data_IF_036566113754
#
_entry.id   IF_036566113754
#
_cell.length_a   1.000
_cell.length_b   1.000
_cell.length_c   1.000
_cell.angle_alpha   90.00
_cell.angle_beta   90.00
_cell.angle_gamma   90.00
#
_symmetry.space_group_name_H-M   'P 1'
#
loop_
_entity.id
_entity.type
_entity.pdbx_description
1 polymer ?
#
# COMPACT_ATOMS: atom_id res chain seq x y z
N UNK A 1 -13.54 -8.10 3.82
CA UNK A 1 -13.43 -6.50 4.03
C UNK A 1 -13.24 -6.09 2.83
N UNK A 2 -12.38 -4.58 2.94
CA UNK A 2 -11.71 -4.09 2.10
C UNK A 2 -10.21 -3.93 3.04
N UNK A 3 -9.82 -4.00 3.61
CA UNK A 3 -8.13 -4.17 4.27
C UNK A 3 -8.41 -5.03 5.54
N UNK A 4 -7.34 -4.34 6.26
CA UNK A 4 -7.19 -4.35 7.99
C UNK A 4 -6.91 -3.52 8.58
N UNK A 5 -6.33 -3.27 9.80
CA UNK A 5 -5.97 -2.70 10.38
C UNK A 5 -5.15 -2.12 11.06
N UNK A 6 -3.87 -1.41 11.65
CA UNK A 6 -2.96 -1.29 12.53
C UNK A 6 -3.02 -0.12 13.67
N UNK A 7 -2.65 -0.39 14.35
CA UNK A 7 -2.59 1.20 15.73
C UNK A 7 -1.03 1.56 15.48
N UNK A 8 -1.22 2.92 15.71
CA UNK A 8 -0.44 3.95 15.48
C UNK A 8 0.14 5.22 16.14
N UNK A 9 -0.04 4.60 17.61
CA UNK A 9 0.32 5.16 19.01
C UNK A 9 1.63 5.39 19.56
N UNK A 10 2.15 4.96 18.65
CA UNK A 10 3.40 4.54 19.72
C UNK A 10 4.54 5.66 19.73
N UNK A 11 4.14 7.14 18.64
CA UNK A 11 5.02 7.93 18.11
C UNK A 11 5.97 7.55 17.31
N UNK A 12 5.72 6.48 16.25
CA UNK A 12 6.47 5.73 15.64
C UNK A 12 6.51 6.75 14.40
N UNK A 13 7.46 7.69 14.55
CA UNK A 13 7.11 8.93 13.56
C UNK A 13 8.61 9.30 12.74
N UNK A 14 8.31 9.55 11.19
CA UNK A 14 9.31 10.19 10.77
C UNK A 14 8.91 11.67 9.90
N UNK A 15 10.06 12.48 10.02
CA UNK A 15 9.44 13.74 9.81
C UNK A 15 10.30 13.88 8.45
N UNK A 16 9.19 14.78 7.63
CA UNK A 16 10.27 15.15 5.82
C UNK A 16 11.04 16.13 6.46
N UNK A 17 10.77 17.09 7.15
CA UNK A 17 11.65 18.41 7.51
C UNK A 17 12.76 18.38 7.76
N UNK A 18 13.15 16.72 8.84
CA UNK A 18 13.80 16.24 8.82
C UNK A 18 15.31 16.06 7.93
N UNK A 19 14.93 15.78 6.42
CA UNK A 19 15.73 16.41 5.42
C UNK A 19 16.14 17.13 5.03
N UNK A 20 16.06 18.14 5.76
CA UNK A 20 16.30 20.03 4.88
C UNK A 20 17.70 19.66 4.43
N UNK A 21 18.48 18.95 5.32
CA UNK A 21 19.70 18.98 5.07
C UNK A 21 20.38 18.48 3.20
N UNK A 22 19.83 17.34 3.12
CA UNK A 22 19.96 16.83 1.75
C UNK A 22 18.93 17.17 0.39
N UNK A 23 17.29 17.27 0.69
CA UNK A 23 16.54 17.50 0.30
C UNK A 23 15.00 18.25 0.76
N UNK A 24 14.92 19.69 0.25
CA UNK A 24 13.52 20.33 1.26
C UNK A 24 12.54 19.94 0.14
N UNK A 25 11.74 19.28 0.78
CA UNK A 25 10.45 18.48 0.65
C UNK A 25 9.31 19.43 1.00
N UNK A 26 8.44 20.20 -0.46
CA UNK A 26 7.68 21.20 0.04
C UNK A 26 6.47 20.35 0.54
N UNK A 27 5.55 20.81 1.36
CA UNK A 27 4.04 20.71 1.44
C UNK A 27 3.23 20.73 0.47
N UNK A 28 3.45 21.52 -0.65
CA UNK A 28 2.43 21.36 -1.75
C UNK A 28 3.08 20.71 -2.77
N UNK A 29 4.35 19.90 -2.52
CA UNK A 29 4.45 18.59 -3.52
C UNK A 29 3.39 17.22 -2.72
N UNK A 30 3.14 17.35 -1.75
CA UNK A 30 2.83 16.30 -0.80
C UNK A 30 1.64 15.92 -0.80
N UNK A 31 0.76 15.05 -1.57
CA UNK A 31 -0.70 14.41 -1.91
C UNK A 31 -1.00 13.39 -0.63
N UNK A 32 -0.31 12.94 -0.20
CA UNK A 32 -0.16 11.91 0.99
C UNK A 32 0.96 11.94 2.08
N UNK A 33 0.72 11.88 3.40
CA UNK A 33 2.08 11.35 3.92
C UNK A 33 2.04 9.82 4.63
N UNK A 34 0.87 9.65 5.08
CA UNK A 34 0.48 8.09 5.90
C UNK A 34 -0.71 7.31 5.62
N UNK A 35 -0.98 6.38 4.94
CA UNK A 35 0.55 5.17 5.24
C UNK A 35 1.50 5.18 3.88
N UNK A 36 0.78 5.47 3.40
CA UNK A 36 1.88 5.82 1.89
C UNK A 36 2.32 6.96 1.80
N UNK A 37 3.28 7.67 1.52
CA UNK A 37 3.83 8.46 1.33
C UNK A 37 3.77 9.11 -0.42
N UNK A 38 2.95 10.03 -1.03
CA UNK A 38 3.03 10.22 -2.29
C UNK A 38 3.25 11.84 -2.22
N UNK A 39 4.33 11.72 -3.37
CA UNK A 39 5.44 12.98 -4.06
C UNK A 39 5.01 13.51 -4.99
N UNK A 40 4.51 14.68 -5.51
CA UNK A 40 4.70 14.67 -6.63
C UNK A 40 5.31 16.32 -6.98
N UNK A 41 7.04 16.61 -7.07
CA UNK A 41 7.26 17.67 -7.68
C UNK A 41 7.26 18.24 -9.09
N UNK A 42 7.37 19.54 -8.71
CA UNK A 42 7.04 19.88 -10.14
C UNK A 42 8.03 19.72 -11.16
N UNK A 43 7.77 19.99 -12.38
CA UNK A 43 8.37 19.25 -13.41
C UNK A 43 10.09 19.64 -14.14
N UNK A 44 10.27 20.69 -13.03
CA UNK A 44 11.56 20.92 -12.91
C UNK A 44 12.48 20.76 -12.68
N UNK A 45 12.14 19.56 -11.27
CA UNK A 45 12.54 18.48 -10.57
C UNK A 45 13.04 17.36 -11.30
N UNK A 46 14.30 17.02 -10.79
CA UNK A 46 14.68 15.37 -11.15
C UNK A 46 14.31 14.49 -10.25
N UNK A 47 13.53 13.89 -10.60
CA UNK A 47 12.61 12.82 -9.78
C UNK A 47 13.10 11.73 -8.66
N UNK A 48 14.29 11.49 -9.67
CA UNK A 48 15.35 10.10 -9.13
C UNK A 48 16.39 11.11 -8.38
N UNK A 49 17.21 12.07 -8.51
CA UNK A 49 17.54 12.84 -7.89
C UNK A 49 17.17 13.48 -6.70
N UNK A 50 15.39 13.42 -6.65
CA UNK A 50 14.80 13.70 -5.29
C UNK A 50 14.68 12.27 -4.66
N UNK A 51 14.08 11.63 -5.32
CA UNK A 51 14.72 10.31 -4.41
C UNK A 51 15.98 9.77 -4.07
N UNK A 52 16.64 9.86 -4.76
CA UNK A 52 18.26 9.41 -4.37
C UNK A 52 18.03 10.33 -3.20
N UNK A 53 18.53 11.64 -2.87
CA UNK A 53 18.63 12.64 -1.62
C UNK A 53 17.76 12.22 -0.56
N UNK A 54 16.39 11.62 -0.99
CA UNK A 54 15.62 11.53 0.56
C UNK A 54 16.33 9.75 0.81
N UNK A 55 16.40 8.95 -0.10
CA UNK A 55 16.93 7.30 0.40
C UNK A 55 18.40 8.22 1.25
N UNK A 56 19.14 9.10 0.98
CA UNK A 56 20.33 9.35 1.43
C UNK A 56 20.16 9.59 2.31
N UNK A 57 19.65 10.67 3.05
CA UNK A 57 19.47 11.05 3.96
C UNK A 57 18.67 10.43 5.26
N UNK A 58 17.52 9.48 4.34
CA UNK A 58 16.84 8.20 5.66
C UNK A 58 17.74 7.25 6.48
N UNK A 59 18.94 6.78 5.17
CA UNK A 59 19.83 5.87 5.97
C UNK A 59 21.07 6.77 6.67
N UNK A 60 21.27 7.88 6.46
CA UNK A 60 21.91 9.06 7.21
C UNK A 60 22.29 8.48 8.57
N UNK A 61 21.22 7.43 9.88
CA UNK A 61 21.35 7.97 10.70
C UNK A 61 20.75 9.24 11.73
N UNK A 62 20.69 10.29 11.19
CA UNK A 62 20.53 11.40 11.52
C UNK A 62 18.68 12.20 11.64
N UNK A 63 17.79 11.23 10.50
CA UNK A 63 16.91 11.51 10.58
C UNK A 63 16.18 10.39 11.99
N UNK A 64 15.35 10.89 12.44
CA UNK A 64 14.90 9.54 13.60
C UNK A 64 13.83 8.56 12.64
N UNK A 65 13.97 7.37 13.07
CA UNK A 65 12.98 6.72 12.54
C UNK A 65 13.44 6.31 10.70
N UNK A 66 14.48 6.97 10.20
CA UNK A 66 14.53 7.42 8.71
C UNK A 66 14.94 6.04 8.43
N UNK A 67 15.15 4.46 8.62
CA UNK A 67 15.43 3.37 8.55
C UNK A 67 13.79 2.77 8.26
N UNK A 68 12.82 3.14 8.75
CA UNK A 68 11.55 2.93 8.50
C UNK A 68 10.43 3.28 7.54
N UNK A 69 11.26 4.41 6.95
CA UNK A 69 10.82 4.69 4.95
C UNK A 69 11.57 4.99 4.15
N UNK A 70 11.21 3.78 3.03
CA UNK A 70 12.19 4.08 2.00
C UNK A 70 11.07 4.50 0.28
N UNK A 71 11.93 5.04 0.05
CA UNK A 71 11.57 5.85 -1.33
C UNK A 71 12.05 5.51 -2.32
N UNK A 72 10.86 5.16 -3.45
CA UNK A 72 10.92 4.94 -4.83
C UNK A 72 10.45 5.81 -5.49
N UNK A 73 11.14 5.95 -7.17
CA UNK A 73 10.02 6.30 -8.12
C UNK A 73 9.09 5.03 -8.36
N UNK A 74 8.03 5.60 -8.71
CA UNK A 74 6.72 4.59 -8.97
C UNK A 74 6.78 3.17 -9.80
N UNK A 75 7.94 3.45 -11.02
CA UNK A 75 8.30 2.17 -11.74
C UNK A 75 9.52 1.58 -11.15
N UNK A 76 9.82 2.11 -9.78
CA UNK A 76 11.06 0.86 -8.87
C UNK A 76 9.92 0.30 -8.11
N UNK A 77 9.02 0.37 -7.79
CA UNK A 77 8.08 0.07 -6.87
C UNK A 77 8.23 -1.58 -6.83
N UNK A 78 8.02 -2.75 -6.02
CA UNK A 78 8.19 -3.93 -6.00
C UNK A 78 6.98 -4.28 -6.96
N UNK A 79 7.12 -5.37 -8.17
CA UNK A 79 6.59 -5.62 -8.85
C UNK A 79 4.83 -6.05 -8.46
N UNK A 80 5.07 -7.20 -7.61
CA UNK A 80 3.92 -7.66 -6.75
C UNK A 80 3.09 -6.53 -6.51
N UNK A 81 3.29 -5.30 -6.05
CA UNK A 81 2.13 -4.37 -5.91
C UNK A 81 1.16 -3.61 -7.18
N UNK A 82 1.28 -3.77 -8.16
CA UNK A 82 0.86 -3.15 -9.59
C UNK A 82 0.95 -2.07 -9.43
N UNK A 83 1.27 -1.15 -8.83
CA UNK A 83 1.32 0.19 -8.53
C UNK A 83 2.15 1.48 -9.14
N UNK A 84 1.98 1.21 -10.40
CA UNK A 84 3.37 2.32 -11.42
C UNK A 84 2.20 2.94 -12.73
N UNK A 85 1.37 1.43 -13.37
CA UNK A 85 0.98 2.26 -14.63
C UNK A 85 -0.52 2.86 -14.58
N UNK A 86 -0.41 4.50 -14.07
CA UNK A 86 -1.07 4.98 -14.24
C UNK A 86 -0.77 6.32 -13.92
N UNK A 87 -0.87 7.74 -14.72
CA UNK A 87 -1.07 9.05 -14.24
C UNK A 87 -1.10 9.89 -13.69
N UNK A 88 -2.13 8.97 -12.31
CA UNK A 88 -2.78 9.47 -11.41
C UNK A 88 -1.81 9.14 -10.25
N UNK A 89 -0.92 8.07 -10.38
CA UNK A 89 -0.03 7.95 -9.63
C UNK A 89 0.99 8.75 -9.09
N UNK A 90 1.16 9.34 -8.20
CA UNK A 90 2.34 10.05 -8.16
C UNK A 90 3.88 9.64 -8.65
N UNK A 91 4.99 10.27 -8.88
CA UNK A 91 6.30 9.66 -9.74
C UNK A 91 7.37 9.31 -8.23
N UNK A 92 6.86 9.79 -7.10
CA UNK A 92 7.57 9.42 -6.35
C UNK A 92 6.59 9.05 -4.83
N UNK A 93 7.09 7.45 -4.59
CA UNK A 93 6.27 6.91 -3.32
C UNK A 93 7.04 6.31 -2.52
N UNK A 94 6.55 6.73 -1.34
CA UNK A 94 7.61 6.48 0.08
C UNK A 94 6.43 5.13 0.79
N UNK A 95 7.34 3.98 0.80
CA UNK A 95 7.25 2.88 1.48
C UNK A 95 7.25 3.05 3.25
N UNK A 96 6.45 2.89 4.06
CA UNK A 96 6.91 3.24 5.21
C UNK A 96 6.36 2.07 5.95
N UNK A 97 6.74 1.69 7.07
CA UNK A 97 7.07 0.30 7.80
C UNK A 97 5.85 0.27 8.57
N UNK A 98 5.04 -1.22 8.68
CA UNK A 98 3.94 -1.03 9.44
C UNK A 98 3.68 -0.49 10.68
N UNK A 99 2.86 0.49 10.94
CA UNK A 99 2.31 1.32 12.37
C UNK A 99 3.34 2.51 12.75
N UNK A 100 4.31 2.58 11.15
CA UNK A 100 5.02 3.71 11.38
C UNK A 100 4.07 5.27 10.73
N UNK A 101 4.44 6.22 10.89
CA UNK A 101 3.55 7.41 10.28
C UNK A 101 4.76 8.26 9.49
N UNK A 102 4.56 9.01 8.81
CA UNK A 102 5.26 9.90 8.15
C UNK A 102 4.35 11.25 8.24
N UNK A 103 4.49 12.50 8.86
CA UNK A 103 4.38 13.75 8.96
C UNK A 103 5.70 14.83 8.11
N UNK A 104 4.79 15.96 7.98
CA UNK A 104 5.79 17.45 7.49
C UNK A 104 7.12 17.72 8.63
N UNK A 105 6.36 17.67 9.58
CA UNK A 105 6.76 18.04 10.61
C UNK A 105 6.77 17.96 12.37
N UNK A 106 7.55 18.71 13.39
CA UNK A 106 7.21 18.06 14.30
C UNK A 106 6.06 19.17 14.89
N UNK A 107 5.11 18.89 15.56
CA UNK A 107 3.94 19.68 15.87
C UNK A 107 3.85 19.36 17.36
N UNK A 108 4.30 18.48 17.96
CA UNK A 108 4.15 18.31 19.36
C UNK A 108 2.76 17.55 19.81
N UNK A 109 1.49 17.39 18.57
CA UNK A 109 0.53 16.65 19.28
C UNK A 109 0.55 15.30 19.02
N UNK A 110 0.53 14.40 20.16
CA UNK A 110 -0.15 13.46 20.51
C UNK A 110 -1.19 12.22 19.77
N UNK A 111 -1.40 12.02 18.62
CA UNK A 111 -2.30 11.25 18.05
C UNK A 111 -2.29 10.02 17.99
N UNK A 112 -2.73 9.24 18.30
CA UNK A 112 -3.43 7.75 18.59
C UNK A 112 -4.30 7.30 17.77
N UNK A 113 -4.39 6.61 17.01
CA UNK A 113 -5.26 5.81 16.20
C UNK A 113 -5.12 4.23 15.42
N UNK A 114 -5.81 4.14 14.39
CA UNK A 114 -5.89 3.02 13.20
C UNK A 114 -5.18 3.33 12.15
N UNK A 115 -4.42 2.78 11.31
CA UNK A 115 -4.44 3.54 10.35
C UNK A 115 -4.50 2.19 9.32
N UNK A 116 -4.31 2.36 7.97
CA UNK A 116 -4.72 1.26 7.02
C UNK A 116 -4.06 1.83 5.28
N UNK A 117 -3.42 0.57 4.71
CA UNK A 117 -2.97 1.13 3.03
C UNK A 117 -1.49 1.01 2.98
N UNK A 118 -0.60 0.60 4.28
CA UNK A 118 0.77 0.04 4.42
C UNK A 118 0.39 -1.32 3.15
N UNK A 119 1.73 -1.39 3.01
CA UNK A 119 2.34 -3.05 2.33
C UNK A 119 1.40 -4.02 2.53
N UNK A 120 0.44 -4.46 1.78
CA UNK A 120 -0.38 -5.30 1.44
C UNK A 120 0.29 -6.58 1.76
N UNK A 121 1.28 -6.84 2.04
CA UNK A 121 2.08 -7.81 2.44
C UNK A 121 2.14 -8.07 3.83
N UNK A 122 1.64 -7.19 4.47
CA UNK A 122 1.68 -7.50 5.97
C UNK A 122 0.62 -7.85 6.12
N UNK A 123 0.28 -9.01 7.77
CA UNK A 123 -0.22 -9.62 8.34
C UNK A 123 -1.75 -8.70 8.83
N UNK A 124 -1.54 -7.66 8.89
CA UNK A 124 -2.64 -6.59 9.85
C UNK A 124 -3.64 -6.30 8.56
N UNK A 125 -2.48 -6.15 7.11
CA UNK A 125 -3.54 -5.56 6.06
C UNK A 125 -4.51 -6.28 5.50
N UNK A 126 -4.03 -7.54 5.99
CA UNK A 126 -4.97 -9.00 5.09
C UNK A 126 -6.61 -8.51 6.11
N UNK A 127 -7.50 -8.85 5.16
CA UNK A 127 -8.94 -9.11 5.12
C UNK A 127 -9.60 -10.44 5.35
N UNK A 128 -10.83 -10.23 5.81
CA UNK A 128 -11.34 -11.68 5.97
C UNK A 128 -12.32 -11.54 4.56
N UNK A 129 -12.24 -13.00 4.43
CA UNK A 129 -13.36 -13.46 3.06
C UNK A 129 -14.08 -14.93 3.57
N UNK A 130 -15.51 -14.98 3.56
CA UNK A 130 -16.23 -15.83 4.36
C UNK A 130 -17.51 -16.46 2.74
N UNK A 131 -17.16 -17.37 2.07
CA UNK A 131 -18.45 -17.88 1.27
C UNK A 131 -19.06 -18.54 1.98
N UNK A 132 -20.58 -18.36 1.47
CA UNK A 132 -21.68 -19.55 2.41
C UNK A 132 -22.68 -19.50 1.34
N UNK A 133 -23.20 -20.47 1.07
CA UNK A 133 -23.97 -20.89 -0.32
C UNK A 133 -23.92 -22.41 -0.77
N UNK A 134 -25.44 -22.62 -1.89
CA UNK A 134 -24.82 -23.88 -2.50
C UNK A 134 -24.45 -24.26 -3.52
N UNK A 135 -23.38 -23.51 -3.61
CA UNK A 135 -22.02 -23.32 -4.05
C UNK A 135 -20.83 -23.24 -3.78
N UNK A 136 -20.84 -23.56 -1.91
CA UNK A 136 -19.91 -23.32 -1.29
C UNK A 136 -19.70 -24.87 -0.37
N UNK A 137 -18.50 -25.52 -0.37
CA UNK A 137 -18.56 -26.54 0.37
C UNK A 137 -17.98 -25.89 1.78
N UNK A 138 -19.47 -26.85 2.47
CA UNK A 138 -19.38 -26.12 3.97
C UNK A 138 -18.23 -26.42 4.95
N UNK A 139 -17.59 -25.54 5.80
CA UNK A 139 -16.57 -25.73 6.47
C UNK A 139 -15.67 -25.89 6.31
N UNK A 140 -15.20 -25.80 4.87
CA UNK A 140 -13.87 -25.38 4.03
C UNK A 140 -12.96 -24.45 4.03
N UNK A 141 -11.90 -24.66 4.87
CA UNK A 141 -11.16 -23.47 5.05
C UNK A 141 -10.13 -23.86 3.83
N UNK A 142 -9.62 -22.68 2.91
CA UNK A 142 -8.60 -22.57 1.64
C UNK A 142 -7.42 -21.62 2.21
N UNK A 143 -6.16 -21.46 1.32
CA UNK A 143 -5.51 -20.66 1.54
C UNK A 143 -5.76 -19.40 1.19
N UNK A 144 -4.54 -18.71 1.42
CA UNK A 144 -4.92 -16.77 1.57
C UNK A 144 -4.81 -16.48 -0.46
N UNK A 145 -5.84 -15.61 -0.62
CA UNK A 145 -5.83 -15.39 -2.11
C UNK A 145 -6.16 -13.90 -2.50
N UNK A 146 -6.19 -13.19 -3.06
CA UNK A 146 -5.49 -12.14 -3.68
C UNK A 146 -7.21 -11.41 -3.97
N UNK A 147 -7.57 -10.28 -3.67
CA UNK A 147 -9.04 -9.97 -3.83
C UNK A 147 -9.52 -9.78 -5.38
N UNK A 148 -8.55 -9.67 -6.09
CA UNK A 148 -8.89 -9.51 -7.49
C UNK A 148 -9.42 -10.67 -8.27
N UNK A 149 -9.17 -12.39 -7.41
CA UNK A 149 -9.66 -13.42 -8.15
C UNK A 149 -11.33 -12.95 -7.38
N UNK A 150 -11.77 -12.45 -6.95
CA UNK A 150 -13.62 -12.27 -5.85
C UNK A 150 -14.39 -11.94 -7.77
N UNK A 151 -13.68 -11.05 -8.42
CA UNK A 151 -14.52 -11.02 -9.49
C UNK A 151 -15.23 -12.56 -10.49
N UNK A 152 -13.97 -13.19 -10.68
CA UNK A 152 -14.04 -14.26 -11.12
C UNK A 152 -15.19 -15.23 -10.65
N UNK A 153 -14.96 -15.16 -9.59
CA UNK A 153 -15.93 -16.17 -8.55
C UNK A 153 -17.23 -15.89 -8.46
N UNK A 154 -17.66 -14.58 -8.29
CA UNK A 154 -19.10 -13.99 -8.65
C UNK A 154 -19.61 -14.42 -9.44
N UNK A 155 -18.70 -14.17 -10.97
CA UNK A 155 -19.13 -14.27 -12.05
C UNK A 155 -19.39 -16.15 -12.73
N UNK A 156 -18.48 -16.53 -11.85
CA UNK A 156 -18.99 -18.34 -12.11
C UNK A 156 -20.31 -18.59 -11.24
N UNK A 157 -20.45 -17.61 -10.19
CA UNK A 157 -21.52 -18.46 -8.98
C UNK A 157 -22.89 -18.01 -9.93
N UNK A 158 -23.00 -16.51 -10.71
CA UNK A 158 -24.23 -16.08 -11.28
C UNK A 158 -23.98 -16.60 -12.82
N UNK A 159 -23.25 -17.32 -13.38
CA UNK A 159 -23.25 -18.70 -15.00
C UNK A 159 -23.45 -17.05 -15.55
N UNK A 160 -22.65 -16.25 -15.84
CA UNK A 160 -22.13 -14.95 -16.49
C UNK A 160 -21.03 -15.02 -17.02
N UNK A 161 -20.82 -14.67 -18.01
CA UNK A 161 -19.34 -14.01 -18.97
C UNK A 161 -18.59 -13.12 -18.06
N UNK A 162 -17.76 -12.91 -17.46
CA UNK A 162 -17.22 -11.64 -16.79
C UNK A 162 -16.11 -11.20 -18.05
N UNK A 163 -16.38 -9.63 -17.85
CA UNK A 163 -14.96 -8.94 -18.51
C UNK A 163 -13.67 -9.20 -18.23
N UNK A 164 -12.86 -8.95 -19.22
CA UNK A 164 -11.49 -8.86 -18.87
C UNK A 164 -11.07 -8.35 -17.69
N UNK A 165 -9.95 -8.77 -16.79
CA UNK A 165 -9.68 -8.35 -15.30
C UNK A 165 -8.36 -9.21 -14.99
N UNK A 166 -7.67 -9.13 -13.84
CA UNK A 166 -6.55 -9.19 -13.46
C UNK A 166 -6.52 -10.46 -12.53
N UNK A 167 -7.63 -11.25 -12.44
CA UNK A 167 -8.08 -12.85 -11.88
C UNK A 167 -8.05 -13.57 -12.52
N UNK A 168 -7.65 -14.61 -12.07
CA UNK A 168 -7.22 -15.78 -12.42
C UNK A 168 -8.26 -16.94 -13.23
N UNK A 169 -8.68 -17.23 -14.17
CA UNK A 169 -9.54 -17.58 -14.88
C UNK A 169 -10.13 -19.42 -14.04
N UNK A 170 -8.87 -19.87 -13.61
CA UNK A 170 -9.11 -21.25 -12.44
C UNK A 170 -9.47 -21.32 -11.12
N UNK A 171 -9.51 -19.77 -10.55
CA UNK A 171 -9.61 -20.10 -9.41
C UNK A 171 -10.79 -20.29 -8.84
N UNK A 172 -11.84 -19.87 -9.91
CA UNK A 172 -13.23 -20.38 -8.91
C UNK A 172 -13.76 -22.18 -8.70
N UNK A 173 -12.60 -22.70 -9.70
CA UNK A 173 -12.58 -24.28 -9.46
C UNK A 173 -11.64 -24.53 -8.11
N UNK A 174 -11.15 -23.40 -7.83
CA UNK A 174 -10.59 -24.10 -6.60
C UNK A 174 -11.23 -23.88 -5.54
N UNK A 175 -12.11 -22.98 -5.35
CA UNK A 175 -13.34 -22.45 -4.16
C UNK A 175 -14.50 -22.81 -4.10
N UNK A 176 -15.32 -23.32 -5.60
CA UNK A 176 -16.58 -23.59 -5.86
C UNK A 176 -16.46 -25.18 -5.82
N UNK A 177 -18.30 -25.61 -5.61
CA UNK A 177 -18.51 -27.16 -6.04
C UNK A 177 -18.23 -27.03 -7.01
N UNK A 178 -18.02 -28.78 -7.80
CA UNK A 178 -17.12 -28.99 -9.52
C UNK A 178 -18.87 -28.67 -10.15
N UNK A 179 -19.92 -28.52 -9.77
CA UNK A 179 -20.90 -28.37 -10.59
C UNK A 179 -21.71 -26.96 -9.84
N UNK A 180 -20.66 -26.15 -9.99
CA UNK A 180 -21.20 -24.54 -9.67
C UNK A 180 -21.27 -23.62 -10.81
#
# INVERSE_FOLDING_TARGET
GDHGMVGTCDQKLVFLDDLASWVDIKTNWVHSYTPLLAIWPPSNYSYADVVAKMNEGLSSGKVENGNKLKVFLKEDLPERLHYADSDRIPPIIGLVHEGYKVEQSRTGKKECGGAHGYDNGFFSMRTIFIGHGPQFERGKKIPSFENVEIYNLITSILNIKGAPNNGSDSFPQSVLLPNA
#
